data_IF_973588671351
#
_entry.id   IF_973588671351
#
_cell.length_a   1.000
_cell.length_b   1.000
_cell.length_c   1.000
_cell.angle_alpha   90.00
_cell.angle_beta   90.00
_cell.angle_gamma   90.00
#
_symmetry.space_group_name_H-M   'P 1'
#
loop_
_entity.id
_entity.type
_entity.pdbx_description
1 polymer ?
#
# COMPACT_ATOMS: atom_id res chain seq x y z
N UNK A 1 -0.12 22.69 -10.28
CA UNK A 1 0.39 21.55 -10.94
C UNK A 1 0.38 20.71 -11.69
N UNK A 2 1.19 20.30 -12.13
CA UNK A 2 1.16 19.63 -13.70
C UNK A 2 1.63 18.17 -12.76
N UNK A 3 0.95 16.80 -12.90
CA UNK A 3 0.54 15.59 -12.58
C UNK A 3 1.72 15.15 -13.29
N UNK A 4 2.77 14.73 -12.03
CA UNK A 4 4.01 14.06 -12.71
C UNK A 4 4.14 12.40 -12.73
N UNK A 5 3.23 11.90 -11.48
CA UNK A 5 3.31 10.60 -11.74
C UNK A 5 1.51 10.26 -12.49
N UNK A 6 1.31 8.73 -12.49
CA UNK A 6 -0.44 8.60 -13.07
C UNK A 6 -0.93 9.17 -13.93
N UNK A 7 0.44 10.04 -15.17
CA UNK A 7 -0.26 10.57 -16.44
C UNK A 7 -1.01 9.84 -17.20
N UNK A 8 -2.61 9.91 -17.73
CA UNK A 8 -3.06 9.12 -18.52
C UNK A 8 -4.01 7.95 -18.42
N UNK A 9 -3.82 7.77 -16.44
CA UNK A 9 -4.60 7.15 -15.57
C UNK A 9 -5.86 7.44 -15.28
N UNK A 10 -6.50 6.83 -15.81
CA UNK A 10 -7.98 6.69 -14.98
C UNK A 10 -8.31 6.55 -13.67
N UNK A 11 -9.21 7.13 -12.78
CA UNK A 11 -9.10 6.56 -11.31
C UNK A 11 -10.64 6.95 -11.10
N UNK A 12 -11.56 6.58 -12.49
CA UNK A 12 -13.11 6.43 -12.54
C UNK A 12 -13.12 5.02 -11.97
N UNK A 13 -13.71 4.79 -11.12
CA UNK A 13 -14.15 3.43 -10.10
C UNK A 13 -12.99 2.74 -9.68
N UNK A 14 -12.00 3.53 -9.28
CA UNK A 14 -10.84 2.97 -8.74
C UNK A 14 -11.11 2.64 -6.94
N UNK A 15 -11.52 4.50 -6.67
CA UNK A 15 -11.94 3.86 -5.27
C UNK A 15 -12.96 3.27 -4.88
N UNK A 16 -13.26 2.40 -3.77
CA UNK A 16 -14.47 2.46 -3.39
C UNK A 16 -15.14 3.37 -2.29
N UNK A 17 -16.27 3.68 -2.58
CA UNK A 17 -16.96 5.10 -1.98
C UNK A 17 -18.14 4.19 -0.84
N UNK A 18 -17.41 3.53 -0.08
CA UNK A 18 -18.18 2.84 1.23
C UNK A 18 -18.18 3.98 2.28
N UNK A 19 -19.03 3.76 3.08
CA UNK A 19 -18.60 4.83 4.56
C UNK A 19 -17.61 4.03 4.98
N UNK A 20 -17.59 2.56 5.10
CA UNK A 20 -16.52 2.02 5.96
C UNK A 20 -15.49 2.99 5.32
N UNK A 21 -14.78 2.56 4.22
CA UNK A 21 -13.38 3.53 3.17
C UNK A 21 -13.34 5.08 3.89
N UNK A 22 -14.31 5.43 4.17
CA UNK A 22 -14.34 7.14 4.75
C UNK A 22 -14.19 7.09 5.93
N UNK A 23 -14.49 5.76 6.79
CA UNK A 23 -14.06 6.13 8.43
C UNK A 23 -12.90 5.63 8.98
N UNK A 24 -12.43 4.60 7.97
CA UNK A 24 -11.21 3.90 8.59
C UNK A 24 -10.12 4.08 7.81
N UNK A 25 -10.17 4.86 6.46
CA UNK A 25 -9.07 4.79 5.69
C UNK A 25 -8.89 6.29 5.42
N UNK A 26 -9.77 6.63 4.87
CA UNK A 26 -9.94 8.08 4.12
C UNK A 26 -9.08 9.08 4.98
N UNK A 27 -7.89 9.87 5.32
CA UNK A 27 -7.70 10.84 5.85
C UNK A 27 -7.59 12.11 5.35
N UNK A 28 -7.68 13.54 5.49
CA UNK A 28 -7.29 15.00 5.12
C UNK A 28 -6.23 14.71 3.90
N UNK A 29 -6.22 15.45 3.07
CA UNK A 29 -5.22 15.75 2.24
C UNK A 29 -3.41 16.30 2.93
N UNK A 30 -2.83 15.20 2.60
CA UNK A 30 -1.47 15.45 3.28
C UNK A 30 -1.00 16.98 2.69
N UNK A 31 -0.69 17.88 3.36
CA UNK A 31 0.21 18.88 3.09
C UNK A 31 2.23 18.18 3.46
N UNK A 32 3.05 19.16 3.32
CA UNK A 32 4.38 18.96 3.32
C UNK A 32 5.01 19.00 4.93
N UNK A 33 4.33 19.81 5.93
CA UNK A 33 4.35 19.38 7.02
C UNK A 33 4.06 17.98 7.68
N UNK A 34 2.85 17.96 7.43
CA UNK A 34 2.38 16.08 7.65
C UNK A 34 3.22 14.93 7.44
N UNK A 35 3.77 15.77 5.75
CA UNK A 35 4.12 14.46 4.89
C UNK A 35 5.75 14.59 5.71
N UNK A 36 6.09 15.63 6.00
CA UNK A 36 7.83 15.49 6.86
C UNK A 36 8.17 14.97 7.85
N UNK A 37 6.39 15.16 8.90
CA UNK A 37 6.38 14.49 9.99
C UNK A 37 6.20 13.01 9.87
N UNK A 38 5.56 12.68 9.33
CA UNK A 38 5.48 11.30 9.01
C UNK A 38 7.14 10.26 8.45
N UNK A 39 7.39 11.16 7.42
CA UNK A 39 8.85 10.32 6.87
C UNK A 39 10.18 10.36 8.05
N UNK A 40 9.56 11.78 8.70
CA UNK A 40 10.68 11.30 9.89
C UNK A 40 10.16 10.10 11.43
N UNK A 41 8.90 10.11 11.34
CA UNK A 41 8.48 9.06 11.93
C UNK A 41 8.88 7.85 12.03
N UNK A 42 8.33 7.48 10.64
CA UNK A 42 8.54 6.25 10.01
C UNK A 42 10.26 6.16 9.91
N UNK A 43 10.85 7.02 9.48
CA UNK A 43 12.43 7.08 8.90
C UNK A 43 12.64 6.53 7.51
N UNK A 44 11.78 6.47 7.17
CA UNK A 44 12.01 6.42 5.23
C UNK A 44 12.15 7.74 4.78
N UNK A 45 12.10 7.95 3.13
CA UNK A 45 11.12 8.99 2.82
C UNK A 45 10.42 8.48 2.22
N UNK A 46 9.10 8.83 1.53
CA UNK A 46 8.08 8.08 0.70
C UNK A 46 7.81 8.04 -0.32
N UNK A 47 8.02 7.31 -1.48
CA UNK A 47 7.56 7.77 -3.13
C UNK A 47 7.03 8.86 -3.27
N UNK A 48 7.70 9.53 -4.40
CA UNK A 48 7.19 10.83 -4.63
C UNK A 48 5.34 10.49 -5.53
N UNK A 49 5.67 8.96 -6.08
CA UNK A 49 4.16 8.67 -6.54
C UNK A 49 3.45 8.06 -5.58
N UNK A 50 4.17 7.84 -4.19
CA UNK A 50 2.44 7.16 -3.53
C UNK A 50 2.30 8.93 -2.76
N UNK A 51 3.17 9.98 -2.42
CA UNK A 51 2.61 10.83 -1.95
C UNK A 51 1.42 11.73 -3.14
N UNK A 52 1.93 11.74 -4.80
CA UNK A 52 1.22 12.10 -5.46
C UNK A 52 -0.48 11.60 -5.60
N UNK A 53 -0.37 10.57 -5.38
CA UNK A 53 -1.32 9.44 -5.15
C UNK A 53 -2.48 9.83 -4.02
N UNK A 54 -2.14 10.29 -2.68
CA UNK A 54 -2.23 10.98 -1.45
C UNK A 54 -3.25 12.88 -1.74
N UNK A 55 -2.32 13.16 -2.38
CA UNK A 55 -3.05 14.71 -2.61
C UNK A 55 -4.21 14.31 -3.55
N UNK A 56 -4.47 12.92 -4.23
CA UNK A 56 -5.51 13.17 -5.01
C UNK A 56 -6.77 12.57 -4.31
N UNK A 57 -6.58 11.45 -2.72
CA UNK A 57 -7.08 10.78 -2.04
C UNK A 57 -6.79 10.07 -1.25
N UNK A 58 -6.40 10.62 0.16
CA UNK A 58 -5.12 10.09 1.53
C UNK A 58 -6.00 8.87 2.15
N UNK A 59 -5.77 7.51 1.26
CA UNK A 59 -6.01 6.54 1.37
C UNK A 59 -7.59 6.05 1.10
N UNK A 60 -7.68 4.84 1.32
CA UNK A 60 -9.05 4.42 0.86
C UNK A 60 -9.02 3.00 0.29
N UNK A 61 -10.05 1.84 0.94
CA UNK A 61 -10.77 0.84 -0.14
C UNK A 61 -10.17 1.04 -1.49
N UNK A 62 -10.16 0.24 -2.19
CA UNK A 62 -10.20 0.27 -3.62
C UNK A 62 -10.83 -1.10 -3.98
N UNK A 63 -11.68 -0.78 -5.39
CA UNK A 63 -12.09 -1.54 -5.92
C UNK A 63 -11.63 -2.44 -7.15
N UNK A 64 -10.25 -2.29 -7.19
CA UNK A 64 -9.15 -2.78 -8.33
C UNK A 64 -7.96 -3.49 -6.83
N UNK A 65 -8.41 -4.39 -6.55
CA UNK A 65 -7.71 -5.31 -5.50
C UNK A 65 -6.99 -6.09 -6.05
N UNK A 66 -6.60 -6.52 -6.90
CA UNK A 66 -5.71 -7.38 -7.70
C UNK A 66 -4.28 -6.93 -8.13
N UNK A 67 -3.19 -7.91 -7.93
CA UNK A 67 -1.93 -7.43 -8.71
C UNK A 67 -1.52 -9.04 -8.62
N UNK A 68 -1.40 -9.29 -10.13
CA UNK A 68 -0.94 -10.63 -10.88
C UNK A 68 0.59 -10.76 -10.65
N UNK A 69 0.73 -11.95 -10.13
CA UNK A 69 1.95 -12.29 -9.95
C UNK A 69 2.72 -14.04 -10.48
N UNK A 70 3.52 -14.24 -10.87
CA UNK A 70 3.98 -15.67 -11.37
C UNK A 70 4.38 -16.54 -10.15
N UNK A 71 4.35 -16.04 -8.48
CA UNK A 71 4.52 -16.78 -7.17
C UNK A 71 3.33 -17.00 -6.43
N UNK A 72 3.11 -18.10 -6.33
CA UNK A 72 1.84 -18.58 -5.03
C UNK A 72 2.15 -17.99 -4.35
N UNK A 73 1.11 -17.90 -3.11
CA UNK A 73 1.02 -17.08 -1.64
C UNK A 73 -0.06 -17.74 -0.69
N UNK A 74 -0.17 -17.81 0.29
CA UNK A 74 -1.01 -18.40 1.00
C UNK A 74 -2.67 -17.86 0.66
N UNK A 75 -2.90 -17.04 -0.13
CA UNK A 75 -4.37 -16.36 -0.37
C UNK A 75 -4.66 -17.00 -2.18
N UNK A 76 -3.65 -16.41 -3.13
CA UNK A 76 -3.34 -17.60 -4.54
C UNK A 76 -2.45 -17.92 -5.53
N UNK A 77 -2.83 -18.89 -5.82
CA UNK A 77 -1.52 -18.94 -7.14
C UNK A 77 -0.70 -18.09 -7.89
N UNK A 78 -1.97 -17.22 -8.32
CA UNK A 78 -1.48 -16.18 -9.80
C UNK A 78 -1.73 -14.86 -9.30
N UNK A 79 -2.23 -14.23 -8.11
CA UNK A 79 -2.33 -12.97 -7.78
C UNK A 79 -2.12 -12.89 -6.38
N UNK A 80 -1.79 -11.54 -6.27
CA UNK A 80 -1.88 -11.04 -4.35
C UNK A 80 -3.44 -9.97 -4.21
N UNK A 81 -4.49 -10.28 -3.48
CA UNK A 81 -5.07 -9.01 -3.42
C UNK A 81 -4.95 -8.04 -2.08
N UNK A 82 -5.24 -6.43 -2.44
CA UNK A 82 -5.59 -5.70 -1.46
C UNK A 82 -6.51 -5.38 -1.21
N UNK A 83 -7.24 -4.93 0.09
CA UNK A 83 -8.19 -4.28 0.65
C UNK A 83 -8.50 -2.95 0.87
N UNK A 84 -6.89 -2.29 1.27
CA UNK A 84 -6.86 -0.57 0.98
C UNK A 84 -5.89 0.01 0.79
N UNK A 85 -5.29 1.00 0.19
CA UNK A 85 -4.45 1.82 0.13
C UNK A 85 -4.31 2.72 1.60
N UNK A 86 -3.48 2.49 2.32
CA UNK A 86 -3.42 3.43 3.53
C UNK A 86 -3.10 4.96 2.73
N UNK A 87 -3.08 5.76 4.50
CA UNK A 87 -3.14 6.94 3.89
C UNK A 87 -1.75 7.20 4.76
N UNK A 88 -1.10 8.24 3.88
CA UNK A 88 -0.36 9.50 4.98
C UNK A 88 -1.00 10.29 6.13
N UNK A 89 -0.48 9.92 7.23
CA UNK A 89 -1.32 9.95 8.68
C UNK A 89 -1.36 9.19 9.67
N UNK A 90 -2.16 9.51 10.71
CA UNK A 90 -2.24 9.06 12.00
C UNK A 90 -3.35 8.83 12.84
N UNK A 91 -4.10 9.63 12.14
CA UNK A 91 -5.73 9.50 12.61
C UNK A 91 -6.73 8.53 12.41
N UNK A 92 -6.38 8.21 11.36
CA UNK A 92 -7.09 6.47 10.82
C UNK A 92 -6.30 5.34 10.94
N UNK A 93 -7.66 4.37 11.48
CA UNK A 93 -7.11 3.03 11.65
C UNK A 93 -6.06 2.55 10.76
N UNK A 94 -6.17 2.36 9.66
CA UNK A 94 -5.29 2.35 8.29
C UNK A 94 -4.68 3.31 7.52
N UNK A 95 -4.29 4.24 8.76
CA UNK A 95 -3.10 5.18 8.19
C UNK A 95 -1.71 4.61 8.25
N UNK A 96 -0.55 5.19 7.67
CA UNK A 96 0.66 4.29 8.06
C UNK A 96 1.34 4.37 9.58
N UNK A 97 1.29 5.38 10.21
CA UNK A 97 1.34 5.74 11.32
C UNK A 97 0.18 6.09 11.99
N UNK A 98 -0.89 4.89 11.54
CA UNK A 98 -2.13 4.49 12.42
C UNK A 98 -2.61 3.47 13.59
N UNK A 99 -3.30 2.61 13.77
CA UNK A 99 -3.30 1.90 15.13
C UNK A 99 -2.71 1.00 14.84
N UNK A 100 -3.15 0.22 13.41
CA UNK A 100 -2.71 -0.72 12.71
C UNK A 100 -1.70 -0.28 11.46
N UNK A 101 -1.27 0.52 11.83
CA UNK A 101 -0.04 1.56 10.98
C UNK A 101 1.01 0.61 10.54
N UNK A 102 2.10 0.91 9.65
CA UNK A 102 3.24 -0.08 9.52
C UNK A 102 4.10 -0.38 10.70
N UNK A 103 4.09 0.34 11.84
CA UNK A 103 5.14 0.33 12.99
C UNK A 103 4.56 -0.86 14.15
N UNK A 104 3.12 -0.74 14.34
CA UNK A 104 2.09 -1.91 14.62
C UNK A 104 2.56 -3.05 14.19
N UNK A 105 2.49 -3.22 12.88
CA UNK A 105 2.69 -4.55 12.12
C UNK A 105 4.53 -5.28 12.42
N UNK A 106 5.01 -4.32 12.74
CA UNK A 106 6.48 -4.72 12.94
C UNK A 106 6.42 -5.19 14.23
N UNK A 107 6.16 -4.12 15.31
CA UNK A 107 6.67 -4.60 16.95
C UNK A 107 5.92 -5.61 17.17
N UNK A 108 4.07 -5.69 16.85
CA UNK A 108 3.00 -6.54 17.44
C UNK A 108 3.24 -8.43 16.64
N UNK A 109 3.02 -7.96 15.00
CA UNK A 109 3.32 -8.74 14.59
C UNK A 109 4.32 -9.39 13.94
N UNK A 110 5.40 -8.57 14.09
CA UNK A 110 7.01 -8.97 14.09
C UNK A 110 6.92 -8.90 12.40
N UNK A 111 6.54 -8.13 11.83
CA UNK A 111 6.73 -7.78 9.83
C UNK A 111 8.45 -7.46 9.85
N UNK A 112 9.19 -7.66 8.68
CA UNK A 112 10.21 -7.11 8.44
C UNK A 112 10.29 -6.25 8.57
N UNK A 113 11.40 -5.34 9.05
CA UNK A 113 11.45 -3.70 9.59
C UNK A 113 12.80 -2.99 8.07
N UNK A 114 11.98 -3.26 7.16
CA UNK A 114 13.23 -3.17 5.75
C UNK A 114 12.40 -2.45 5.05
N UNK A 115 11.16 -1.62 5.30
CA UNK A 115 10.45 -0.53 4.96
C UNK A 115 9.32 0.21 5.31
N UNK A 116 7.98 0.61 4.53
CA UNK A 116 7.02 0.97 4.61
C UNK A 116 5.83 0.10 4.66
N UNK A 117 4.81 -0.22 5.37
CA UNK A 117 3.87 -0.91 4.86
C UNK A 117 2.57 -0.11 4.59
N UNK A 118 1.75 0.23 3.15
CA UNK A 118 1.22 0.54 2.75
C UNK A 118 -0.52 0.29 2.36
N UNK A 119 -0.41 -1.07 2.15
CA UNK A 119 -1.80 -1.53 2.02
C UNK A 119 -1.95 -2.60 2.83
N UNK A 120 -3.00 -2.74 3.28
CA UNK A 120 -3.45 -4.13 4.13
C UNK A 120 -4.23 -5.34 2.96
N UNK A 121 -4.54 -6.52 3.06
CA UNK A 121 -5.22 -7.79 2.56
C UNK A 121 -6.32 -8.12 3.10
N UNK A 122 -6.75 -8.86 2.26
CA UNK A 122 -8.21 -9.20 2.79
C UNK A 122 -8.33 -10.23 4.22
N UNK A 123 -6.93 -10.81 4.14
CA UNK A 123 -6.61 -11.94 5.37
C UNK A 123 -6.65 -11.45 6.72
N UNK A 124 -6.77 -9.78 6.64
CA UNK A 124 -6.99 -8.99 8.22
C UNK A 124 -5.67 -8.81 8.58
N UNK A 125 -4.39 -8.59 8.42
CA UNK A 125 -2.95 -9.01 8.23
C UNK A 125 -2.53 -10.16 8.44
N UNK A 126 -2.61 -10.73 8.08
CA UNK A 126 -1.75 -12.06 7.84
C UNK A 126 -0.73 -12.09 6.60
N UNK A 127 -1.17 -11.20 5.65
CA UNK A 127 -0.59 -10.44 4.70
C UNK A 127 -0.68 -9.02 4.22
N UNK A 128 0.52 -8.16 3.87
CA UNK A 128 0.78 -6.76 3.78
C UNK A 128 1.71 -6.73 2.48
N UNK A 129 1.23 -5.27 1.97
CA UNK A 129 1.95 -4.36 0.84
C UNK A 129 2.92 -4.04 1.93
N UNK A 130 4.82 -4.04 1.60
CA UNK A 130 5.79 -2.80 1.77
C UNK A 130 6.24 -2.42 0.56
N UNK A 131 6.65 -1.17 0.96
CA UNK A 131 7.62 -0.53 -0.13
C UNK A 131 9.08 -0.72 0.82
N UNK A 132 9.74 -1.99 0.42
CA UNK A 132 10.87 -2.02 0.49
C UNK A 132 12.40 -1.76 -0.41
N UNK A 133 12.84 -1.15 1.10
CA UNK A 133 13.95 -0.29 0.97
C UNK A 133 15.66 -0.81 1.26
N UNK A 134 15.34 -2.44 1.39
CA UNK A 134 16.29 -2.75 1.47
C UNK A 134 17.60 -2.42 0.63
N UNK A 135 16.87 -2.78 -1.07
CA UNK A 135 18.41 -2.22 -1.81
C UNK A 135 18.38 -1.00 -1.98
N UNK A 136 17.85 0.08 -1.93
CA UNK A 136 17.75 1.66 -2.29
C UNK A 136 18.01 2.28 -1.11
N UNK A 137 17.86 2.07 0.35
CA UNK A 137 18.07 2.54 1.12
C UNK A 137 17.08 3.80 1.82
N UNK A 138 16.92 3.92 3.06
CA UNK A 138 15.86 4.51 3.73
C UNK A 138 15.55 6.23 2.72
N UNK A 139 16.69 6.77 1.82
CA UNK A 139 15.99 7.46 0.54
C UNK A 139 15.91 7.30 -0.57
N UNK A 140 16.22 6.15 -0.99
CA UNK A 140 15.51 5.41 -2.53
C UNK A 140 14.10 5.68 -2.96
N UNK A 141 14.23 4.78 -4.26
CA UNK A 141 13.07 4.56 -4.56
C UNK A 141 12.95 3.16 -4.29
N UNK A 142 11.94 2.74 -3.27
CA UNK A 142 11.63 1.35 -2.88
C UNK A 142 10.97 0.71 -3.76
N UNK A 143 11.18 -0.89 -4.22
CA UNK A 143 10.37 -1.36 -4.83
C UNK A 143 9.04 -1.93 -4.25
N UNK A 144 8.34 -2.80 -4.78
CA UNK A 144 6.82 -3.31 -3.87
C UNK A 144 7.04 -4.51 -3.67
N UNK A 145 6.49 -4.63 -2.55
CA UNK A 145 6.95 -6.71 -2.10
C UNK A 145 5.14 -6.83 -1.53
N UNK A 146 5.29 -7.96 -1.90
CA UNK A 146 4.03 -8.62 -1.09
C UNK A 146 5.05 -9.49 0.36
N UNK A 147 4.26 -9.37 1.37
CA UNK A 147 4.63 -10.30 2.69
C UNK A 147 3.85 -10.82 2.90
N UNK A 148 3.85 -12.38 3.22
CA UNK A 148 3.28 -12.97 3.79
C UNK A 148 3.43 -13.88 5.09
N UNK A 149 2.85 -13.43 6.32
CA UNK A 149 3.03 -13.84 7.02
C UNK A 149 2.77 -15.57 7.87
N UNK A 150 2.09 -16.24 6.92
CA UNK A 150 1.53 -17.39 7.30
C UNK A 150 3.11 -18.59 6.31
N UNK A 151 3.73 -17.95 5.02
CA UNK A 151 4.32 -18.64 4.87
C UNK A 151 6.21 -17.91 5.22
N UNK A 152 6.41 -17.96 6.74
CA UNK A 152 7.74 -17.12 7.06
C UNK A 152 7.96 -15.86 6.68
N UNK A 153 6.87 -14.59 6.29
CA UNK A 153 7.45 -13.43 6.19
C UNK A 153 8.39 -13.60 4.60
N UNK A 154 7.64 -14.68 4.18
CA UNK A 154 8.23 -14.85 2.47
C UNK A 154 7.68 -13.46 1.51
N UNK A 155 9.09 -12.92 1.16
CA UNK A 155 8.72 -11.60 0.17
C UNK A 155 8.35 -12.20 -1.29
N UNK A 156 7.26 -11.86 -1.50
CA UNK A 156 7.06 -11.58 -3.51
C UNK A 156 7.13 -10.01 -3.95
N UNK A 157 7.96 -10.25 -4.91
CA UNK A 157 8.16 -9.07 -6.30
C UNK A 157 6.74 -8.84 -6.40
N UNK A 158 6.34 -7.53 -6.45
CA UNK A 158 5.27 -7.11 -6.86
C UNK A 158 5.62 -6.24 -8.40
N UNK A 159 6.35 -4.93 -8.04
CA UNK A 159 6.74 -4.12 -8.96
C UNK A 159 7.50 -3.30 -8.71
N UNK A 160 8.23 -2.60 -9.79
CA UNK A 160 9.94 -1.99 -9.13
C UNK A 160 9.68 -0.18 -8.79
N UNK A 161 8.21 -0.04 -8.30
CA UNK A 161 8.15 1.48 -7.99
C UNK A 161 6.26 1.33 -7.60
N UNK A 162 6.16 1.81 -6.68
CA UNK A 162 4.23 2.87 -6.29
C UNK A 162 3.97 2.77 -7.47
N UNK A 163 4.18 3.64 -8.53
CA UNK A 163 3.40 3.80 -9.43
C UNK A 163 3.08 2.92 -10.74
N UNK A 164 4.02 2.03 -10.65
CA UNK A 164 4.14 0.37 -11.07
C UNK A 164 2.85 -0.52 -10.93
N UNK A 165 3.29 -0.56 -9.84
CA UNK A 165 1.88 -1.13 -8.79
C UNK A 165 0.85 -1.10 -9.22
N UNK A 166 0.61 0.31 -8.80
CA UNK A 166 -0.86 0.55 -8.53
C UNK A 166 -1.37 0.76 -10.15
N UNK A 167 -0.98 1.18 -11.24
CA UNK A 167 -1.14 0.93 -12.59
C UNK A 167 -1.36 -0.50 -12.96
N UNK A 168 -1.12 -1.41 -12.26
CA UNK A 168 -0.87 -3.16 -12.44
C UNK A 168 -2.30 -3.51 -12.11
N UNK A 169 -2.81 -2.59 -10.99
CA UNK A 169 -4.15 -3.07 -10.32
C UNK A 169 -5.21 -3.34 -11.34
N UNK A 170 -6.34 -4.79 -11.18
CA UNK A 170 -6.65 -4.93 -11.82
C UNK A 170 -8.52 -5.58 -10.81
N UNK A 171 -9.22 -5.27 -11.67
CA UNK A 171 -10.41 -6.46 -10.97
C UNK A 171 -10.44 -7.43 -10.49
N UNK A 172 -11.44 -8.05 -9.67
CA UNK A 172 -10.92 -9.42 -8.89
C UNK A 172 -11.63 -10.11 -10.07
N UNK A 173 -12.63 -9.85 -10.56
CA UNK A 173 -13.47 -10.87 -12.16
C UNK A 173 -12.04 -11.09 -12.70
N UNK A 174 -11.51 -10.16 -13.40
CA UNK A 174 -9.81 -10.86 -13.75
C UNK A 174 -9.62 -12.42 -13.45
N UNK A 175 -9.77 -12.74 -12.36
CA UNK A 175 -8.81 -14.03 -11.28
C UNK A 175 -9.62 -15.30 -11.22
N UNK A 176 -10.81 -14.83 -11.52
CA UNK A 176 -12.06 -15.38 -11.15
C UNK A 176 -12.57 -16.71 -12.27
N UNK A 177 -11.52 -17.47 -12.82
CA UNK A 177 -11.73 -18.28 -14.03
C UNK A 177 -11.08 -19.16 -13.09
N UNK A 178 -11.73 -20.79 -13.00
CA UNK A 178 -12.11 -21.44 -12.90
C UNK A 178 -13.57 -22.02 -12.81
#
# INVERSE_FOLDING_TARGET
MEQQFFKDFDFAGFWNESSYSERDYIEEFPDDEMITSIEQELGYKLPASYIELMRIQNGGLVDKSCFPTTENNSWADDHVAITGIMGIGREKTYSVCGELGSQFMIDEWGYPADGVYIADCPSAGHDMILLDYSKCGKNGEPEVMHVDQEDDYRKIFLAKDFETFIKGLKDEEEFETE
#
